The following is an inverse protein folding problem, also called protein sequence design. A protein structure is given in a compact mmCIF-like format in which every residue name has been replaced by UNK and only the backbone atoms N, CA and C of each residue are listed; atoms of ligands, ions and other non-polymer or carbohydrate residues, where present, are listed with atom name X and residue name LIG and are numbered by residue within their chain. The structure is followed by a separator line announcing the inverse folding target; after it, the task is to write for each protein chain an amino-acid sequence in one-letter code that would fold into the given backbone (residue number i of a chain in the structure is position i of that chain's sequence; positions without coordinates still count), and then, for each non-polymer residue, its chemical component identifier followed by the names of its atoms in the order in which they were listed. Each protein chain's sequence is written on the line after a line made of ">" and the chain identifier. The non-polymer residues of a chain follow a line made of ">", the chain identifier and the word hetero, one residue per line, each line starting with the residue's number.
data_IF_368315866260
#
_entry.id   IF_368315866260
#
_cell.length_a   1.000
_cell.length_b   1.000
_cell.length_c   1.000
_cell.angle_alpha   90.00
_cell.angle_beta   90.00
_cell.angle_gamma   90.00
#
_symmetry.space_group_name_H-M   'P 1'
#
loop_
_entity.id
_entity.type
_entity.pdbx_description
1 polymer ?
#
# COMPACT_ATOMS: atom_id res chain seq x y z
N UNK A 1 25.51 -12.56 2.14
CA UNK A 1 25.45 -12.31 3.45
C UNK A 1 24.32 -12.01 3.81
N UNK A 2 23.26 -13.11 4.44
CA UNK A 2 22.06 -13.05 4.71
C UNK A 2 21.53 -11.33 5.55
N UNK A 3 20.32 -10.98 4.98
CA UNK A 3 20.07 -9.69 6.61
C UNK A 3 19.84 -10.52 7.69
N UNK A 4 20.38 -9.64 8.67
CA UNK A 4 19.62 -10.63 10.06
C UNK A 4 18.87 -9.23 11.02
N UNK A 5 18.52 -7.89 10.06
CA UNK A 5 18.03 -7.17 10.67
C UNK A 5 17.08 -6.40 9.57
N UNK A 6 15.65 -6.55 9.55
CA UNK A 6 14.97 -6.00 8.70
C UNK A 6 13.83 -4.91 9.43
N UNK A 7 14.46 -3.63 8.94
CA UNK A 7 13.42 -2.13 9.14
C UNK A 7 12.08 -1.93 8.39
N UNK A 8 10.53 -2.02 8.95
CA UNK A 8 9.92 -1.39 8.06
C UNK A 8 8.96 -0.77 8.49
N UNK A 9 7.86 0.05 8.00
CA UNK A 9 7.06 0.56 8.24
C UNK A 9 6.04 0.38 9.89
N UNK A 10 5.63 1.03 9.82
CA UNK A 10 3.87 0.56 10.92
C UNK A 10 4.81 0.19 12.46
N UNK A 11 4.23 -0.01 13.27
CA UNK A 11 4.84 -0.60 14.75
C UNK A 11 4.48 -2.01 14.66
N UNK A 12 5.15 -2.78 15.98
CA UNK A 12 5.34 -3.91 16.43
C UNK A 12 4.35 -5.31 15.99
N UNK A 13 3.14 -4.65 16.26
CA UNK A 13 2.09 -5.38 16.24
C UNK A 13 1.32 -5.30 15.07
N UNK A 14 1.82 -4.23 14.16
CA UNK A 14 0.81 -3.71 13.11
C UNK A 14 0.64 -4.83 11.86
N UNK A 15 0.10 -4.69 11.07
CA UNK A 15 -0.13 -5.33 9.70
C UNK A 15 1.62 -6.04 9.34
N UNK A 16 2.17 -4.97 8.73
CA UNK A 16 3.39 -4.58 8.47
C UNK A 16 4.38 -6.17 8.90
N UNK A 17 4.62 -5.59 10.03
CA UNK A 17 5.45 -6.79 10.73
C UNK A 17 5.04 -8.29 11.49
N UNK A 18 3.55 -8.36 11.73
CA UNK A 18 2.84 -9.75 11.12
C UNK A 18 3.19 -10.32 9.93
N UNK A 19 2.72 -9.71 8.99
CA UNK A 19 3.17 -10.14 7.68
C UNK A 19 4.26 -10.78 7.34
N UNK A 20 5.42 -10.08 7.76
CA UNK A 20 6.71 -9.88 7.66
C UNK A 20 7.53 -11.42 8.23
N UNK A 21 6.51 -11.24 9.46
CA UNK A 21 7.04 -12.56 10.44
C UNK A 21 6.36 -13.88 9.94
N UNK A 22 5.54 -13.90 8.97
CA UNK A 22 4.63 -15.34 8.70
C UNK A 22 6.23 -15.39 7.25
N UNK A 23 5.70 -14.61 6.35
CA UNK A 23 7.02 -14.45 5.09
C UNK A 23 8.66 -14.60 5.28
N UNK A 24 8.75 -14.79 6.46
CA UNK A 24 10.10 -15.16 7.00
C UNK A 24 10.64 -16.04 7.87
N UNK A 25 9.51 -16.64 8.16
CA UNK A 25 9.27 -17.87 8.92
C UNK A 25 10.78 -18.72 8.81
N UNK A 26 11.14 -19.25 9.55
CA UNK A 26 12.82 -20.10 9.55
C UNK A 26 13.57 -19.26 9.32
N UNK A 27 13.66 -18.11 8.98
CA UNK A 27 15.20 -17.12 8.80
C UNK A 27 15.50 -16.59 10.10
N UNK A 28 16.38 -16.42 10.72
CA UNK A 28 17.05 -15.69 12.02
C UNK A 28 16.92 -13.85 11.81
N UNK A 29 16.01 -13.38 11.70
CA UNK A 29 15.85 -12.26 11.37
C UNK A 29 15.41 -11.22 12.56
N UNK A 30 15.75 -10.26 12.59
CA UNK A 30 14.83 -9.60 13.50
C UNK A 30 13.93 -8.70 12.64
N UNK A 31 12.71 -8.38 13.12
CA UNK A 31 12.20 -7.45 12.41
C UNK A 31 11.55 -6.20 13.25
N UNK A 32 12.08 -4.76 12.88
CA UNK A 32 11.90 -3.85 13.16
C UNK A 32 11.08 -2.54 13.05
N UNK A 33 10.00 -2.18 12.97
CA UNK A 33 8.85 -1.48 13.12
C UNK A 33 9.55 0.21 13.45
N UNK A 34 9.31 1.09 12.40
CA UNK A 34 10.04 2.24 12.68
C UNK A 34 8.97 3.11 12.82
N UNK A 35 7.44 3.30 12.84
CA UNK A 35 6.70 4.39 12.53
C UNK A 35 6.45 5.12 11.08
N UNK A 36 7.31 6.04 10.99
CA UNK A 36 6.90 6.83 10.11
C UNK A 36 8.18 6.49 8.47
N UNK A 37 7.51 6.57 8.04
CA UNK A 37 8.71 6.98 6.50
C UNK A 37 9.89 7.86 6.68
N UNK A 38 9.94 9.31 7.35
CA UNK A 38 10.77 9.92 7.55
C UNK A 38 11.91 9.49 8.36
N UNK A 39 11.91 8.65 9.67
CA UNK A 39 13.01 8.07 10.22
C UNK A 39 13.40 6.77 9.52
N UNK A 40 12.68 6.03 8.75
CA UNK A 40 13.21 4.79 8.03
C UNK A 40 14.91 4.69 7.69
N UNK A 41 14.92 6.22 6.39
CA UNK A 41 16.20 6.12 5.97
C UNK A 41 17.24 6.34 7.09
N UNK A 42 17.14 7.73 7.68
CA UNK A 42 18.45 8.28 8.92
C UNK A 42 18.56 6.68 9.63
N UNK A 43 17.57 5.94 9.83
CA UNK A 43 17.71 4.54 10.86
C UNK A 43 18.16 3.37 10.64
N UNK A 44 18.50 3.06 9.22
CA UNK A 44 18.87 1.93 8.04
C UNK A 44 20.16 2.89 8.05
N UNK A 45 20.81 3.93 7.34
CA UNK A 45 22.24 4.27 7.29
C UNK A 45 22.77 3.84 8.78
N UNK A 46 22.45 4.92 10.32
CA UNK A 46 23.31 4.63 10.88
C UNK A 46 23.48 3.31 11.04
N UNK A 47 22.50 2.00 11.23
CA UNK A 47 22.51 1.08 12.12
C UNK A 47 23.29 0.13 10.64
N UNK A 48 23.35 0.70 9.68
CA UNK A 48 24.54 0.03 8.36
C UNK A 48 25.87 0.57 8.75
N UNK A 49 26.30 1.23 9.76
CA UNK A 49 27.52 2.24 10.07
C UNK A 49 28.14 0.74 10.90
N UNK A 50 27.42 -0.05 11.63
CA UNK A 50 27.47 -0.97 12.26
C UNK A 50 27.64 -2.31 12.00
N UNK A 51 26.48 -2.62 11.14
CA UNK A 51 26.32 -3.68 10.58
C UNK A 51 25.97 -3.54 9.00
N UNK A 52 26.90 -4.17 7.98
CA UNK A 52 26.12 -4.57 6.80
C UNK A 52 24.79 -5.05 6.60
N UNK A 53 24.78 -6.30 7.24
CA UNK A 53 23.42 -7.23 7.53
C UNK A 53 22.03 -6.30 8.03
N UNK A 54 22.06 -5.33 7.21
CA UNK A 54 21.06 -4.03 7.51
C UNK A 54 20.20 -3.66 6.39
N UNK A 55 18.98 -3.96 6.14
CA UNK A 55 17.97 -3.76 5.32
C UNK A 55 16.86 -2.57 5.35
N UNK A 56 15.93 -2.60 4.73
CA UNK A 56 14.50 -1.95 4.85
C UNK A 56 13.71 -2.78 3.80
N UNK A 57 12.32 -2.53 4.52
CA UNK A 57 11.33 -2.96 3.77
C UNK A 57 10.53 -1.79 3.70
N UNK A 58 10.11 -1.04 2.99
CA UNK A 58 8.76 0.27 2.79
C UNK A 58 7.54 0.41 1.95
N UNK A 59 6.82 0.90 1.72
CA UNK A 59 5.89 0.82 0.66
C UNK A 59 6.13 1.88 -0.03
N UNK A 60 5.52 0.96 -1.42
CA UNK A 60 5.36 1.60 -2.46
C UNK A 60 4.84 2.94 -2.68
N UNK A 61 3.92 3.60 -2.00
CA UNK A 61 2.48 4.63 -1.71
C UNK A 61 2.46 5.48 -2.94
N UNK A 62 2.04 6.57 -2.97
CA UNK A 62 1.44 7.41 -4.12
C UNK A 62 2.38 8.04 -5.57
N UNK A 63 3.96 7.93 -4.61
CA UNK A 63 5.15 8.52 -4.78
C UNK A 63 6.08 7.77 -5.98
N UNK A 64 5.66 6.73 -6.03
CA UNK A 64 6.41 5.82 -7.71
C UNK A 64 5.31 5.71 -8.38
N UNK A 65 4.34 6.33 -9.11
CA UNK A 65 3.07 5.27 -9.92
C UNK A 65 3.76 5.80 -11.18
N UNK A 66 4.88 6.48 -11.57
CA UNK A 66 5.49 6.62 -13.35
C UNK A 66 5.73 5.24 -13.97
N UNK A 67 6.18 3.89 -13.13
CA UNK A 67 6.63 2.79 -13.61
C UNK A 67 4.97 1.82 -13.22
N UNK A 68 4.85 1.49 -14.45
CA UNK A 68 3.57 0.41 -14.75
C UNK A 68 4.02 -0.93 -14.71
N UNK A 69 4.83 -1.01 -14.79
CA UNK A 69 5.53 -2.10 -15.33
C UNK A 69 5.61 -3.06 -13.94
N UNK A 70 5.21 -4.79 -14.57
CA UNK A 70 4.30 -5.58 -13.14
C UNK A 70 6.33 -6.70 -13.26
N UNK A 71 6.70 -6.62 -12.23
CA UNK A 71 7.53 -7.69 -12.39
C UNK A 71 7.59 -8.83 -10.71
N UNK A 72 6.24 -8.71 -10.40
CA UNK A 72 5.82 -9.31 -8.93
C UNK A 72 7.12 -9.74 -7.97
N UNK A 73 7.90 -8.66 -8.01
CA UNK A 73 9.17 -8.62 -7.12
C UNK A 73 9.23 -7.22 -6.23
N UNK A 74 9.43 -7.41 -5.05
CA UNK A 74 10.00 -6.15 -4.39
C UNK A 74 11.60 -5.52 -5.43
N UNK A 75 10.95 -3.81 -5.70
CA UNK A 75 11.80 -3.24 -5.79
C UNK A 75 12.91 -2.59 -5.12
N UNK A 76 14.76 -2.22 -5.80
CA UNK A 76 15.23 -2.14 -5.18
C UNK A 76 15.31 -0.50 -4.86
N UNK A 77 15.59 -0.15 -3.22
CA UNK A 77 15.87 1.27 -2.86
C UNK A 77 16.64 1.65 -2.58
N UNK A 78 17.38 2.45 -3.29
CA UNK A 78 18.68 3.18 -2.82
C UNK A 78 18.61 4.45 -2.79
N UNK A 79 19.79 5.06 -1.71
CA UNK A 79 20.24 6.59 -1.40
C UNK A 79 21.48 7.05 -2.39
N UNK A 80 21.76 7.91 -2.91
CA UNK A 80 22.90 8.69 -2.92
C UNK A 80 23.32 10.06 -2.49
N UNK A 81 24.63 9.39 -1.94
CA UNK A 81 25.15 10.64 -1.12
C UNK A 81 26.76 10.79 -1.43
N UNK A 82 27.26 11.32 -1.52
CA UNK A 82 28.34 11.98 -1.97
C UNK A 82 28.75 11.35 -3.30
N UNK A 83 27.97 11.02 -4.25
CA UNK A 83 28.39 10.00 -5.74
C UNK A 83 28.15 8.75 -5.13
N UNK A 84 28.22 8.29 -3.95
CA UNK A 84 28.07 6.94 -4.09
C UNK A 84 26.41 6.47 -3.68
N UNK A 85 26.27 5.46 -4.08
CA UNK A 85 25.17 5.00 -3.94
C UNK A 85 25.13 3.45 -2.95
N UNK A 86 23.95 3.66 -2.05
CA UNK A 86 23.87 2.98 -0.98
C UNK A 86 22.39 2.03 -1.08
N UNK A 87 22.55 1.15 -0.97
CA UNK A 87 21.26 0.04 -1.04
C UNK A 87 20.80 0.19 0.15
N UNK A 88 19.68 1.14 0.57
CA UNK A 88 19.07 0.69 1.84
C UNK A 88 17.60 -0.84 2.01
N UNK A 89 17.49 -0.87 1.16
CA UNK A 89 16.93 -2.24 1.40
C UNK A 89 15.95 -2.49 -0.27
N UNK A 90 14.63 -2.13 -0.22
CA UNK A 90 13.22 -2.62 -0.57
C UNK A 90 11.91 -1.84 -0.76
N UNK A 91 11.13 -1.83 -1.61
CA UNK A 91 10.22 -1.23 -1.74
C UNK A 91 9.19 -2.41 -2.19
N UNK A 92 7.85 -2.42 -1.46
CA UNK A 92 6.85 -3.37 -2.13
C UNK A 92 6.31 -3.02 -3.52
N UNK A 93 6.31 -4.01 -4.74
CA UNK A 93 5.01 -3.11 -5.68
C UNK A 93 4.26 -3.17 -5.67
N UNK A 94 3.17 -3.50 -5.31
CA UNK A 94 2.34 -3.14 -4.28
C UNK A 94 1.68 -1.83 -3.75
N UNK A 95 1.26 -1.23 -3.72
CA UNK A 95 0.70 0.47 -3.17
C UNK A 95 1.29 0.09 -1.38
N UNK A 96 0.41 -0.73 -0.60
CA UNK A 96 0.89 -1.36 0.16
C UNK A 96 0.90 -2.69 1.32
N UNK A 97 0.85 -2.66 2.17
CA UNK A 97 0.54 -3.97 3.33
C UNK A 97 -0.69 -4.75 2.79
N UNK A 98 -1.85 -3.91 2.92
CA UNK A 98 -3.33 -3.97 2.78
C UNK A 98 -3.65 -4.40 1.25
N UNK A 99 -3.03 -4.58 0.51
CA UNK A 99 -3.28 -4.90 -0.99
C UNK A 99 -2.64 -6.28 -0.93
N UNK A 100 -1.77 -6.61 -0.47
CA UNK A 100 -1.63 -8.21 -0.13
C UNK A 100 -2.10 -8.83 0.35
N UNK A 101 -2.95 -8.45 1.63
CA UNK A 101 -3.90 -8.73 3.08
C UNK A 101 -5.56 -9.47 1.91
N UNK A 102 -5.84 -8.27 1.04
CA UNK A 102 -7.08 -8.43 0.02
C UNK A 102 -6.96 -9.10 -1.11
N UNK A 103 -5.82 -9.78 -1.35
CA UNK A 103 -5.43 -10.43 -2.18
C UNK A 103 -6.56 -12.11 -2.13
N UNK A 104 -6.91 -12.03 -3.28
CA UNK A 104 -8.25 -13.15 -3.30
C UNK A 104 -6.82 -14.54 -3.10
N UNK A 105 -6.27 -14.88 -3.46
CA UNK A 105 -5.59 -15.69 -2.84
C UNK A 105 -5.41 -15.93 -1.16
N UNK A 106 -4.85 -14.91 -0.80
CA UNK A 106 -4.51 -14.96 0.74
C UNK A 106 -5.83 -14.76 1.13
N UNK A 107 -7.53 -14.55 1.21
CA UNK A 107 -8.32 -14.60 1.54
C UNK A 107 -8.90 -16.10 1.31
N UNK A 108 -8.86 -16.58 0.02
CA UNK A 108 -9.07 -17.43 -0.09
C UNK A 108 -8.32 -18.78 0.79
N UNK A 109 -7.42 -18.77 1.15
CA UNK A 109 -5.81 -19.45 2.33
C UNK A 109 -6.53 -19.45 3.74
N UNK A 110 -7.22 -18.41 4.25
CA UNK A 110 -7.30 -18.07 5.45
C UNK A 110 -8.85 -18.24 5.86
N UNK A 111 -9.42 -17.81 4.81
CA UNK A 111 -10.93 -17.68 4.89
C UNK A 111 -11.70 -19.07 5.07
N UNK A 112 -10.79 -19.97 3.59
CA UNK A 112 -11.31 -21.45 2.80
C UNK A 112 -12.66 -20.78 1.95
N UNK A 113 -12.33 -19.60 1.52
CA UNK A 113 -13.02 -19.58 0.23
C UNK A 113 -13.57 -20.09 -1.16
N UNK A 114 -14.21 -20.79 -1.58
CA UNK A 114 -14.45 -21.81 -2.81
C UNK A 114 -15.44 -21.60 -3.22
N UNK A 115 -15.40 -21.35 -4.89
CA UNK A 115 -16.81 -21.53 -5.61
C UNK A 115 -16.99 -20.30 -5.81
N UNK A 116 -18.54 -20.28 -4.97
CA UNK A 116 -19.29 -18.94 -5.45
C UNK A 116 -18.74 -17.99 -4.16
N UNK A 117 -18.19 -18.23 -2.90
CA UNK A 117 -17.84 -17.41 -2.18
C UNK A 117 -16.83 -16.33 -2.64
N UNK A 118 -15.45 -17.41 -3.25
CA UNK A 118 -14.58 -16.36 -4.10
C UNK A 118 -14.89 -15.45 -5.13
N UNK A 119 -15.85 -15.65 -5.52
CA UNK A 119 -16.65 -15.22 -7.15
C UNK A 119 -16.90 -13.97 -6.41
N UNK A 120 -17.77 -14.21 -5.12
CA UNK A 120 -18.68 -12.60 -5.19
C UNK A 120 -17.44 -12.03 -4.37
N UNK A 121 -16.39 -12.63 -3.67
CA UNK A 121 -15.18 -11.85 -3.20
C UNK A 121 -14.60 -10.78 -4.14
N UNK A 122 -14.20 -11.48 -5.53
CA UNK A 122 -14.25 -10.60 -6.34
C UNK A 122 -14.08 -10.19 -7.15
N UNK A 123 -15.58 -9.88 -7.41
CA UNK A 123 -16.67 -9.06 -8.35
C UNK A 123 -16.34 -8.13 -7.19
N UNK A 124 -16.77 -8.25 -5.71
CA UNK A 124 -16.74 -7.08 -4.85
C UNK A 124 -15.67 -6.16 -4.78
N UNK A 125 -14.55 -6.86 -4.55
CA UNK A 125 -13.33 -6.09 -5.30
C UNK A 125 -13.17 -5.39 -6.21
N UNK A 126 -13.34 -5.72 -7.25
CA UNK A 126 -13.75 -5.19 -8.66
C UNK A 126 -14.49 -3.90 -8.97
N UNK A 127 -15.44 -4.12 -7.83
CA UNK A 127 -16.66 -3.13 -7.58
C UNK A 127 -16.00 -2.00 -6.90
N UNK A 128 -15.44 -2.22 -5.71
CA UNK A 128 -14.77 -1.71 -4.94
C UNK A 128 -13.92 -0.59 -6.13
N UNK A 129 -12.90 -1.22 -6.91
CA UNK A 129 -12.14 -0.56 -7.48
C UNK A 129 -12.56 0.24 -9.21
N UNK A 130 -13.91 -0.14 -8.97
CA UNK A 130 -14.56 0.96 -10.33
C UNK A 130 -15.00 1.91 -8.94
N UNK A 131 -15.63 2.35 -8.06
CA UNK A 131 -16.29 2.72 -7.13
C UNK A 131 -14.94 4.20 -6.86
N UNK A 132 -13.98 3.79 -6.65
CA UNK A 132 -12.56 4.56 -5.88
C UNK A 132 -11.93 4.94 -7.24
N UNK A 133 -12.29 4.92 -8.43
CA UNK A 133 -11.40 5.01 -10.11
C UNK A 133 -11.13 6.46 -9.82
N UNK A 134 -11.89 6.83 -10.01
CA UNK A 134 -11.72 8.59 -10.17
C UNK A 134 -10.69 9.33 -8.86
N UNK A 135 -11.45 8.74 -7.86
CA UNK A 135 -10.47 9.15 -6.12
C UNK A 135 -9.15 8.78 -6.30
N UNK A 136 -8.53 7.38 -6.63
CA UNK A 136 -7.58 7.09 -7.03
C UNK A 136 -6.37 8.36 -7.68
N UNK A 137 -7.25 8.43 -8.76
CA UNK A 137 -6.69 9.21 -10.10
C UNK A 137 -6.25 10.56 -9.43
N UNK A 138 -7.41 11.68 -8.57
CA UNK A 138 -7.19 12.62 -7.80
C UNK A 138 -6.14 12.27 -6.62
N UNK A 139 -6.25 11.15 -6.26
CA UNK A 139 -4.85 10.69 -5.22
C UNK A 139 -3.78 10.73 -5.73
N UNK A 140 -3.14 10.35 -7.06
CA UNK A 140 -2.09 10.26 -7.71
C UNK A 140 -1.88 11.41 -8.10
N UNK A 141 -2.54 12.52 -8.67
CA UNK A 141 -2.44 13.61 -9.09
C UNK A 141 -1.96 15.21 -8.03
N UNK A 142 -2.87 14.79 -6.82
CA UNK A 142 -1.71 15.48 -5.96
C UNK A 142 -1.04 14.78 -5.29
N UNK A 143 -0.50 13.40 -5.52
CA UNK A 143 1.02 13.19 -4.93
C UNK A 143 2.06 13.51 -6.15
N UNK A 144 1.35 13.81 -6.94
CA UNK A 144 1.96 14.26 -8.71
C UNK A 144 2.44 16.00 -8.79
N UNK A 145 1.61 16.59 -7.29
CA UNK A 145 1.60 18.07 -7.52
C UNK A 145 2.75 18.73 -6.09
N UNK A 146 2.93 17.38 -5.45
CA UNK A 146 3.43 17.80 -4.24
C UNK A 146 4.93 17.92 -4.45
N UNK A 147 5.56 19.26 -3.88
CA UNK A 147 6.98 19.68 -3.88
C UNK A 147 8.12 19.55 -2.49
N UNK A 148 7.48 18.68 -1.75
CA UNK A 148 7.94 18.66 -0.34
C UNK A 148 8.81 19.32 0.64
N UNK A 149 8.21 20.86 0.09
CA UNK A 149 8.80 21.79 0.86
C UNK A 149 7.54 22.10 1.94
N UNK A 150 6.27 22.05 1.70
CA UNK A 150 4.86 22.41 2.95
C UNK A 150 4.11 20.87 2.21
N UNK A 151 2.96 20.44 3.83
CA UNK A 151 2.56 18.83 3.13
C UNK A 151 1.87 19.08 2.00
N UNK A 152 0.98 18.75 1.19
CA UNK A 152 0.23 18.34 0.72
C UNK A 152 -0.28 17.30 0.85
N UNK A 153 -1.92 17.05 1.49
CA UNK A 153 -2.66 15.54 1.32
C UNK A 153 -3.20 15.17 0.42
N UNK A 154 -3.13 14.20 -0.05
CA UNK A 154 -2.89 13.27 -1.20
C UNK A 154 -4.29 12.49 -0.73
N UNK A 155 -5.37 12.49 0.76
CA UNK A 155 -6.64 12.09 0.85
C UNK A 155 -7.45 13.22 0.98
N UNK A 156 -8.75 12.93 1.31
CA UNK A 156 -10.01 13.44 2.36
C UNK A 156 -10.84 12.81 2.41
N UNK A 157 -11.63 13.11 3.28
CA UNK A 157 -12.84 12.67 3.64
C UNK A 157 -13.04 12.48 4.93
N UNK A 158 -13.75 11.81 5.87
CA UNK A 158 -14.25 11.38 7.22
C UNK A 158 -12.82 10.51 7.73
N UNK A 159 -12.75 11.12 9.00
CA UNK A 159 -12.02 10.02 9.92
C UNK A 159 -13.02 8.46 9.65
N UNK A 160 -12.00 7.54 9.52
CA UNK A 160 -12.28 6.08 10.01
C UNK A 160 -11.97 5.64 10.94
N UNK A 161 -12.28 4.20 11.39
CA UNK A 161 -12.41 3.90 12.80
C UNK A 161 -10.96 3.63 13.53
N UNK A 162 -9.77 3.34 12.58
CA UNK A 162 -8.58 3.49 12.87
C UNK A 162 -8.08 5.22 13.84
N UNK A 163 -8.85 6.01 13.25
CA UNK A 163 -8.19 7.57 13.84
C UNK A 163 -7.03 8.08 12.77
N UNK A 164 -6.72 7.17 11.91
CA UNK A 164 -5.84 7.66 10.38
C UNK A 164 -6.40 7.90 9.55
N UNK A 165 -6.96 6.87 8.68
CA UNK A 165 -7.50 6.69 7.60
C UNK A 165 -8.66 7.45 7.21
N UNK A 166 -8.86 8.51 6.14
CA UNK A 166 -9.66 9.38 5.67
C UNK A 166 -10.35 8.67 4.71
N UNK A 167 -11.71 8.70 4.14
CA UNK A 167 -12.19 7.92 2.90
C UNK A 167 -13.54 9.06 2.86
N UNK A 168 -13.71 9.61 1.90
CA UNK A 168 -14.73 10.19 1.62
C UNK A 168 -16.25 9.23 1.19
N UNK A 169 -16.90 9.91 1.63
CA UNK A 169 -18.77 9.60 1.02
C UNK A 169 -19.19 9.92 -0.78
N UNK A 170 -19.74 8.26 -0.88
CA UNK A 170 -20.10 7.87 -2.23
C UNK A 170 -19.76 9.21 -3.38
N UNK A 171 -20.92 10.32 -2.83
CA UNK A 171 -20.80 11.56 -3.83
C UNK A 171 -19.19 12.05 -3.84
N UNK A 172 -17.92 12.46 -2.97
CA UNK A 172 -16.89 12.48 -2.67
C UNK A 172 -16.60 11.92 -3.71
N UNK A 173 -16.68 10.56 -4.32
CA UNK A 173 -15.93 9.41 -4.94
C UNK A 173 -16.48 9.71 -6.40
N UNK A 174 -17.18 11.00 -7.24
CA UNK A 174 -17.84 11.00 -8.64
C UNK A 174 -16.35 12.07 -8.78
N UNK A 175 -16.05 11.86 -9.88
CA UNK A 175 -14.71 12.70 -11.03
C UNK A 175 -14.46 13.86 -11.02
N UNK A 176 -16.27 14.36 -11.34
CA UNK A 176 -16.21 16.13 -10.45
C UNK A 176 -16.13 16.91 -8.98
N UNK A 177 -16.33 15.83 -8.20
CA UNK A 177 -15.86 16.50 -6.77
C UNK A 177 -14.84 16.18 -6.65
N UNK A 178 -13.82 14.96 -6.98
CA UNK A 178 -12.32 14.58 -6.90
C UNK A 178 -11.67 15.71 -7.84
N UNK A 179 -12.04 15.70 -8.70
CA UNK A 179 -11.44 16.91 -9.87
C UNK A 179 -10.89 18.57 -8.77
N UNK A 180 -12.63 18.90 -7.94
CA UNK A 180 -12.59 20.04 -7.50
C UNK A 180 -12.10 20.19 -6.37
N UNK A 181 -11.76 19.15 -5.31
CA UNK A 181 -11.51 19.08 -4.50
C UNK A 181 -9.90 19.30 -4.76
N UNK A 182 -9.06 18.11 -5.71
CA UNK A 182 -7.61 18.26 -6.39
C UNK A 182 -7.06 19.34 -6.63
N UNK A 183 -8.11 19.81 -7.29
CA UNK A 183 -7.86 21.27 -7.68
C UNK A 183 -7.68 22.63 -6.65
N UNK A 184 -8.54 22.35 -5.78
CA UNK A 184 -8.65 23.31 -4.24
C UNK A 184 -7.29 23.36 -3.82
N UNK A 185 -7.14 21.64 -3.42
CA UNK A 185 -5.80 21.77 -2.41
C UNK A 185 -4.21 22.08 -3.30
N UNK A 186 -4.46 21.67 -4.10
CA UNK A 186 -3.42 21.98 -5.27
C UNK A 186 -2.95 24.02 -5.37
N UNK A 187 -4.57 24.46 -5.81
CA UNK A 187 -4.56 25.77 -5.72
C UNK A 187 -3.75 26.89 -4.48
N UNK A 188 -4.41 25.98 -3.23
CA UNK A 188 -4.03 26.01 -1.93
C UNK A 188 -2.79 26.18 -1.66
N UNK A 189 -2.52 24.71 -1.77
CA UNK A 189 -0.84 24.72 -2.19
C UNK A 189 0.05 25.41 -2.43
N UNK A 190 0.02 26.20 -4.22
CA UNK A 190 0.78 26.37 -4.51
C UNK A 190 0.39 28.24 -4.46
N UNK A 191 -0.35 28.75 -3.88
CA UNK A 191 -0.33 30.05 -3.18
C UNK A 191 0.46 30.44 -1.64
N UNK A 192 0.31 29.31 -0.90
CA UNK A 192 1.08 29.02 0.17
C UNK A 192 2.94 29.21 -0.73
N UNK A 193 3.31 28.35 -1.38
CA UNK A 193 4.53 28.40 -2.36
C UNK A 193 4.78 29.35 -3.28
N UNK A 194 3.95 30.51 -3.36
CA UNK A 194 4.57 31.26 -4.63
C UNK A 194 5.02 30.82 -5.69
N UNK A 195 4.15 29.91 -6.19
CA UNK A 195 4.63 28.46 -7.58
C UNK A 195 3.73 29.19 -8.34
N UNK A 196 4.13 29.31 -9.72
CA UNK A 196 2.86 28.47 -10.98
C UNK A 196 2.24 27.90 -10.81
N UNK A 197 0.85 28.19 -11.12
CA UNK A 197 -0.50 27.87 -11.54
C UNK A 197 0.29 26.29 -12.49
N UNK A 198 -0.15 25.33 -12.30
CA UNK A 198 -0.16 24.29 -12.73
C UNK A 198 -1.61 23.57 -13.34
N UNK A 199 -1.28 23.22 -14.10
CA UNK A 199 -2.57 22.54 -15.08
C UNK A 199 -3.11 21.12 -14.18
N UNK A 200 -3.70 21.44 -13.27
CA UNK A 200 -4.17 19.81 -12.92
C UNK A 200 -5.06 18.86 -13.76
N UNK A 201 -6.12 19.80 -14.64
CA UNK A 201 -7.02 19.02 -15.52
C UNK A 201 -6.03 18.03 -16.66
N UNK A 202 -4.46 18.86 -17.13
CA UNK A 202 -3.73 18.05 -18.13
C UNK A 202 -3.16 16.64 -17.26
N UNK A 203 -3.07 16.57 -15.70
CA UNK A 203 -2.61 15.76 -14.75
C UNK A 203 -3.91 14.43 -15.09
N UNK A 204 -4.35 14.98 -14.18
CA UNK A 204 -5.77 14.25 -13.98
C UNK A 204 -7.07 13.97 -15.08
N UNK A 205 -6.47 14.28 -15.79
CA UNK A 205 -7.74 13.38 -16.84
C UNK A 205 -6.99 11.95 -17.28
N UNK A 206 -5.87 12.24 -17.81
CA UNK A 206 -4.92 10.96 -17.98
C UNK A 206 -4.76 9.86 -17.70
N UNK A 207 -5.06 9.89 -15.60
CA UNK A 207 -5.02 9.40 -15.26
C UNK A 207 -6.18 8.58 -14.56
N UNK A 208 -7.62 9.24 -14.59
CA UNK A 208 -8.63 8.79 -15.07
C UNK A 208 -8.97 8.01 -15.87
N UNK A 209 -7.98 8.33 -17.52
CA UNK A 209 -8.16 7.08 -18.16
C UNK A 209 -7.51 5.88 -17.76
N UNK A 210 -6.49 6.04 -17.24
CA UNK A 210 -5.45 4.80 -16.68
C UNK A 210 -6.41 4.12 -15.53
N UNK A 211 -7.00 4.40 -14.62
CA UNK A 211 -7.87 4.59 -13.42
C UNK A 211 -9.09 3.93 -13.86
N UNK A 212 -9.56 3.70 -14.77
CA UNK A 212 -10.91 3.46 -15.06
C UNK A 212 -10.83 2.06 -16.00
N UNK A 213 -11.97 1.30 -15.86
CA UNK A 213 -12.07 0.28 -16.85
C UNK A 213 -11.46 0.17 -18.11
N UNK A 214 -10.55 -0.67 -18.23
CA UNK A 214 -9.35 -0.42 -19.71
C UNK A 214 -8.71 0.00 -19.24
N UNK A 215 -8.47 0.90 -18.65
CA UNK A 215 -7.08 1.58 -18.18
C UNK A 215 -6.03 0.59 -17.07
N UNK A 216 -4.57 0.79 -17.63
CA UNK A 216 -3.48 -0.29 -16.91
C UNK A 216 -3.43 -0.63 -15.51
N UNK A 217 -3.77 0.68 -14.62
CA UNK A 217 -3.81 0.80 -13.54
C UNK A 217 -4.99 0.52 -12.91
N UNK A 218 -6.56 0.41 -13.36
CA UNK A 218 -7.24 0.07 -13.36
C UNK A 218 -7.14 -1.85 -13.75
N UNK A 219 -6.49 -2.31 -14.28
CA UNK A 219 -6.79 -3.77 -14.81
C UNK A 219 -5.59 -4.58 -13.64
N UNK A 220 -4.58 -3.43 -12.94
CA UNK A 220 -3.93 -4.13 -12.20
C UNK A 220 -4.16 -3.24 -10.67
N UNK A 221 -5.17 -3.08 -10.34
CA UNK A 221 -5.92 -2.11 -9.09
C UNK A 221 -5.11 -2.76 -8.09
N UNK A 222 -5.18 -3.88 -8.01
CA UNK A 222 -4.38 -4.64 -6.37
C UNK A 222 -3.02 -3.87 -6.27
N UNK A 223 -2.60 -3.42 -7.42
CA UNK A 223 -0.74 -2.96 -7.31
C UNK A 223 -1.13 -1.31 -7.18
N UNK A 224 -1.89 -0.76 -8.16
CA UNK A 224 -1.46 0.41 -8.00
C UNK A 224 -2.91 1.48 -7.70
N UNK A 225 -3.75 0.68 -6.84
CA UNK A 225 -4.84 1.34 -5.82
C UNK A 225 -3.97 1.31 -4.21
N UNK A 226 -5.07 1.92 -3.12
CA UNK A 226 -4.61 1.81 -1.78
C UNK A 226 -5.78 0.75 -1.35
N UNK A 227 -5.15 -0.12 -0.80
CA UNK A 227 -5.38 -1.15 -0.31
C UNK A 227 -6.60 -0.95 0.97
N UNK A 228 -6.25 0.13 1.57
CA UNK A 228 -7.02 0.61 2.50
C UNK A 228 -8.19 1.45 1.74
N UNK A 229 -8.32 2.14 0.21
CA UNK A 229 -9.02 2.36 0.35
C UNK A 229 -9.87 1.47 -0.78
N UNK A 230 -9.72 0.30 -1.35
CA UNK A 230 -10.57 -0.81 -1.49
C UNK A 230 -10.97 -1.57 -0.61
N UNK A 231 -10.49 -1.45 0.71
CA UNK A 231 -11.21 -2.15 2.05
C UNK A 231 -12.41 -1.81 2.10
N UNK A 232 -12.37 -0.19 2.28
CA UNK A 232 -13.39 0.96 2.56
C UNK A 232 -14.33 0.85 1.42
N UNK A 233 -13.98 0.58 0.20
CA UNK A 233 -15.21 0.47 -0.65
C UNK A 233 -16.10 -0.93 -0.85
N UNK A 234 -15.33 -1.77 -0.64
CA UNK A 234 -16.10 -3.21 -0.01
C UNK A 234 -16.21 -3.46 1.59
N UNK A 235 -16.77 -2.54 2.53
CA UNK A 235 -17.25 -2.82 3.46
C UNK A 235 -18.62 -3.44 4.07
N UNK A 236 -19.50 -2.53 2.74
CA UNK A 236 -20.78 -2.92 2.93
C UNK A 236 -21.17 -4.33 2.41
N UNK A 237 -20.23 -4.77 1.68
CA UNK A 237 -20.62 -6.19 0.64
C UNK A 237 -19.63 -7.20 1.94
N UNK A 238 -18.58 -6.89 2.08
CA UNK A 238 -18.22 -7.53 3.64
C UNK A 238 -18.18 -8.42 4.20
N UNK A 239 -19.70 -7.45 4.88
CA UNK A 239 -20.82 -7.54 5.61
C UNK A 239 -21.23 -8.83 5.46
N UNK A 240 -21.71 -9.01 4.10
CA UNK A 240 -22.50 -9.46 4.05
C UNK A 240 -21.98 -11.11 3.61
N UNK A 241 -20.88 -11.21 3.10
CA UNK A 241 -20.05 -12.14 2.35
C UNK A 241 -19.42 -13.46 3.33
N UNK A 242 -18.98 -12.11 4.91
CA UNK A 242 -18.69 -12.97 5.92
C UNK A 242 -19.25 -12.94 6.96
N UNK A 243 -20.70 -12.78 7.39
CA UNK A 243 -21.39 -12.78 8.20
C UNK A 243 -20.89 -12.20 9.08
N UNK A 244 -20.40 -10.83 9.32
CA UNK A 244 -19.46 -10.51 10.47
C UNK A 244 -20.41 -9.75 11.34
N UNK A 245 -20.68 -9.58 12.52
CA UNK A 245 -21.54 -8.69 13.52
C UNK A 245 -21.10 -7.04 12.94
N UNK A 246 -22.46 -5.79 12.93
CA UNK A 246 -22.56 -5.10 12.60
C UNK A 246 -22.50 -3.88 13.29
N UNK A 247 -22.00 -4.49 14.45
CA UNK A 247 -21.56 -3.54 15.63
C UNK A 247 -19.92 -3.00 15.69
N UNK A 248 -18.82 -4.07 14.84
CA UNK A 248 -17.71 -4.12 15.47
C UNK A 248 -16.81 -2.90 14.37
N UNK A 249 -16.14 -2.08 13.95
CA UNK A 249 -14.84 -1.50 12.74
C UNK A 249 -14.81 -2.53 12.22
N UNK A 250 -15.53 -2.87 10.80
CA UNK A 250 -15.51 -4.17 10.08
C UNK A 250 -14.74 -4.73 9.40
N UNK A 251 -13.68 -3.80 8.87
CA UNK A 251 -12.10 -3.58 8.12
C UNK A 251 -11.43 -3.84 9.41
N UNK A 252 -11.11 -3.28 9.93
CA UNK A 252 -10.36 -3.86 11.23
C UNK A 252 -10.74 -5.33 11.40
N UNK A 253 -11.63 -5.91 12.10
CA UNK A 253 -11.86 -7.06 12.31
C UNK A 253 -11.78 -7.78 11.04
N UNK A 254 -11.69 -7.56 9.71
CA UNK A 254 -11.22 -8.43 8.73
C UNK A 254 -10.33 -8.57 8.42
N UNK A 255 -9.21 -7.47 8.55
CA UNK A 255 -7.86 -7.54 8.64
C UNK A 255 -7.40 -8.32 9.57
N UNK A 256 -7.69 -8.60 10.78
CA UNK A 256 -7.17 -9.27 12.31
C UNK A 256 -7.61 -10.13 12.08
N UNK A 257 -8.54 -11.12 11.33
CA UNK A 257 -8.92 -12.31 11.43
C UNK A 257 -7.56 -12.79 9.97
N UNK A 258 -7.53 -12.15 9.24
CA UNK A 258 -6.23 -12.70 7.97
C UNK A 258 -5.28 -12.80 8.87
N UNK A 259 -4.60 -11.59 9.51
CA UNK A 259 -3.03 -11.91 10.01
C UNK A 259 -3.22 -13.07 11.30
N UNK A 260 -4.20 -13.29 11.96
CA UNK A 260 -4.30 -14.40 12.55
C UNK A 260 -4.37 -15.59 12.21
N UNK A 261 -5.31 -15.99 10.52
CA UNK A 261 -4.96 -16.92 9.58
C UNK A 261 -3.66 -16.95 9.09
N UNK A 262 -2.66 -16.15 8.87
CA UNK A 262 -1.23 -16.01 8.61
C UNK A 262 -0.25 -16.67 9.89
N UNK A 263 -1.17 -16.29 11.08
CA UNK A 263 0.25 -16.65 12.35
C UNK A 263 -0.32 -18.03 12.69
N UNK A 264 -1.68 -18.63 12.64
CA UNK A 264 -2.19 -19.88 13.09
C UNK A 264 -2.22 -20.97 11.58
N UNK A 265 -1.69 -20.40 10.52
CA UNK A 265 -1.24 -21.74 9.58
C UNK A 265 0.08 -22.34 9.38
N UNK A 266 -0.06 -24.40 9.30
CA UNK A 266 1.19 -24.41 9.20
C UNK A 266 1.41 -24.59 7.68
N UNK A 267 1.01 -23.85 6.54
CA UNK A 267 1.00 -23.56 5.08
C UNK A 267 2.96 -22.48 4.94
N UNK A 268 3.62 -22.83 4.48
CA UNK A 268 4.82 -21.74 3.88
C UNK A 268 3.57 -20.64 3.51
N UNK A 269 3.26 -19.18 4.12
CA UNK A 269 3.23 -18.42 4.25
C UNK A 269 3.48 -17.49 2.96
N UNK A 270 5.22 -17.92 2.46
CA UNK A 270 6.02 -17.14 1.84
C UNK A 270 5.64 -17.68 0.27
N UNK A 271 4.63 -18.59 0.21
CA UNK A 271 4.32 -19.27 -1.19
C UNK A 271 2.82 -18.69 -1.78
N UNK A 272 2.58 -18.10 -1.20
CA UNK A 272 1.03 -17.71 -0.80
C UNK A 272 0.76 -16.71 -2.68
N UNK A 273 2.31 -15.72 -2.33
CA UNK A 273 2.16 -14.14 -3.00
C UNK A 273 3.28 -14.70 -3.87
N UNK A 274 3.94 -14.37 -5.23
CA UNK A 274 5.03 -14.97 -5.66
C UNK A 274 5.73 -13.63 -5.22
N UNK A 275 5.21 -12.36 -5.29
CA UNK A 275 6.53 -11.05 -4.58
C UNK A 275 6.73 -11.75 -3.29
N UNK A 276 6.04 -12.61 -2.49
CA UNK A 276 6.58 -12.99 -0.89
C UNK A 276 8.00 -13.50 -1.05
N UNK A 277 7.90 -14.62 -2.14
CA UNK A 277 8.56 -15.54 -2.19
C UNK A 277 9.80 -14.83 -2.88
N UNK A 278 10.17 -13.75 -3.56
CA UNK A 278 10.75 -13.25 -4.35
C UNK A 278 11.47 -12.18 -3.07
N UNK A 279 10.78 -11.49 -2.30
CA UNK A 279 10.99 -11.09 -0.77
C UNK A 279 12.56 -11.72 -0.26
N UNK A 280 11.88 -13.32 -0.17
CA UNK A 280 12.33 -14.41 0.96
C UNK A 280 13.87 -14.76 0.23
N UNK A 281 13.56 -14.74 -1.09
CA UNK A 281 15.05 -14.72 -1.81
C UNK A 281 16.45 -13.29 -1.79
N UNK A 282 15.73 -12.26 -2.03
CA UNK A 282 16.89 -11.19 -1.85
C UNK A 282 16.89 -11.01 -0.36
N UNK A 283 16.56 -11.68 0.80
CA UNK A 283 16.73 -11.25 1.98
C UNK A 283 17.78 -12.30 2.65
N UNK A 284 17.70 -13.04 1.78
CA UNK A 284 18.66 -14.64 2.05
C UNK A 284 19.88 -14.17 1.55
N UNK A 285 19.83 -13.83 0.24
CA UNK A 285 20.78 -13.67 -0.81
C UNK A 285 21.77 -12.08 -0.96
N UNK A 286 21.07 -11.48 0.65
CA UNK A 286 21.79 -10.05 0.44
C UNK A 286 22.96 -9.71 0.08
N UNK A 287 23.66 -9.14 -0.50
CA UNK A 287 24.96 -8.49 -0.77
C UNK A 287 25.18 -6.58 -0.79
N UNK A 288 25.48 -6.01 0.35
CA UNK A 288 25.21 -4.88 0.34
C UNK A 288 26.55 -4.15 -0.02
#
# INVERSE_FOLDING_TARGET
>A
MSVSRLYCEGVSNGPDAAVLRGILSGFHIRINPVGTKHGLVRRVLGAKDISKSVACLRDRDFDFDDDLSLSNSPSTWSVKENDKETQLGWYWERKEIENYLIDPEVVKRVFGFTGQQLRKYNETLKKSAKLIAHYTAARITLSHSHRRILPLDNFWGEEKDDGYHHFPKEKGLKKQDCYSIALKNVQTYNECLNVPKESIKEKFEPLCQECNPGGERFENFLTFFSGKDLLYGMRDSLKKIMSLPASKPLVKLFLNRILEGIEETDEDVWTWIPEWEQLRKLIHNYAP
#
